data_IF_069542412532
#
_entry.id   IF_069542412532
#
_cell.length_a   1.000
_cell.length_b   1.000
_cell.length_c   1.000
_cell.angle_alpha   90.00
_cell.angle_beta   90.00
_cell.angle_gamma   90.00
#
_symmetry.space_group_name_H-M   'P 1'
#
loop_
_entity.id
_entity.type
_entity.pdbx_description
1 polymer ?
#
# COMPACT_ATOMS: atom_id res chain seq x y z
N UNK A 1 -14.99 12.79 18.14
CA UNK A 1 -15.25 12.28 19.02
C UNK A 1 -14.67 10.93 19.13
N UNK A 2 -14.22 10.43 19.49
CA UNK A 2 -12.62 10.57 20.04
C UNK A 2 -10.99 10.66 19.18
N UNK A 3 -10.57 11.32 18.51
CA UNK A 3 -9.36 10.75 17.49
C UNK A 3 -8.50 10.65 18.87
N UNK A 4 -8.33 10.77 20.03
CA UNK A 4 -7.56 10.70 20.70
C UNK A 4 -7.06 9.34 21.64
N UNK A 5 -6.37 8.13 21.39
CA UNK A 5 -5.99 7.32 22.23
C UNK A 5 -5.66 7.25 23.25
N UNK A 6 -5.71 6.53 24.28
CA UNK A 6 -5.03 6.08 25.55
C UNK A 6 -4.22 4.88 25.90
N UNK A 7 -3.46 4.90 26.41
CA UNK A 7 -2.75 3.66 27.06
C UNK A 7 -2.58 4.48 29.28
N UNK A 8 -2.08 3.45 29.85
CA UNK A 8 -1.88 3.77 31.30
C UNK A 8 -1.05 5.26 31.32
N UNK A 9 -0.38 5.37 30.85
CA UNK A 9 0.38 7.06 31.38
C UNK A 9 0.53 8.05 30.35
N UNK A 10 -0.02 7.96 28.90
CA UNK A 10 0.03 8.19 27.64
C UNK A 10 -1.09 8.45 26.65
N UNK A 11 -1.59 9.96 26.34
CA UNK A 11 -2.30 9.81 25.45
C UNK A 11 -1.78 10.20 23.94
N UNK A 12 -2.14 9.52 22.97
CA UNK A 12 -1.89 9.44 21.84
C UNK A 12 -2.88 10.00 20.36
N UNK A 13 -2.24 10.63 19.55
CA UNK A 13 -2.75 10.71 18.12
C UNK A 13 -1.84 10.25 16.83
N UNK A 14 -1.60 8.99 16.21
CA UNK A 14 -0.33 8.70 15.68
C UNK A 14 -1.18 8.19 14.40
N UNK A 15 -1.22 9.07 13.33
CA UNK A 15 -1.52 8.67 12.33
C UNK A 15 -0.47 9.02 10.86
N UNK A 16 -0.81 7.84 10.15
CA UNK A 16 0.04 8.24 9.13
C UNK A 16 -0.19 7.77 7.73
N UNK A 17 0.45 8.14 6.79
CA UNK A 17 -0.12 7.56 5.30
C UNK A 17 1.07 6.94 4.94
N UNK A 18 0.88 5.89 4.38
CA UNK A 18 2.04 5.34 3.95
C UNK A 18 1.54 4.61 2.53
N UNK A 19 2.47 4.60 1.78
CA UNK A 19 2.96 4.26 0.46
C UNK A 19 3.99 3.80 -0.27
N UNK A 20 3.50 2.07 -0.39
CA UNK A 20 4.35 1.41 -1.21
C UNK A 20 3.90 0.66 -2.14
N UNK A 21 4.94 -0.06 -2.81
CA UNK A 21 4.89 -0.65 -4.31
C UNK A 21 5.27 -2.17 -4.67
N UNK A 22 4.83 -3.31 -4.97
CA UNK A 22 5.48 -4.17 -5.14
C UNK A 22 6.97 -4.59 -6.52
N UNK A 23 7.83 -5.32 -6.22
CA UNK A 23 9.30 -4.58 -6.57
C UNK A 23 8.48 -4.50 -8.18
N UNK A 24 9.71 -4.22 -9.08
CA UNK A 24 9.11 -3.47 -10.27
C UNK A 24 7.56 -3.45 -10.99
N UNK A 25 6.99 -2.89 -9.99
CA UNK A 25 5.91 -2.17 -10.29
C UNK A 25 4.98 -3.04 -11.27
N UNK A 26 5.09 -4.77 -10.83
CA UNK A 26 4.59 -5.92 -11.56
C UNK A 26 2.68 -5.68 -11.06
N UNK A 27 1.93 -5.16 -12.43
CA UNK A 27 0.95 -4.99 -11.96
C UNK A 27 0.13 -6.03 -12.02
N UNK A 28 -0.05 -6.97 -12.85
CA UNK A 28 -0.74 -8.37 -13.59
C UNK A 28 -0.68 -9.24 -12.51
N UNK A 29 0.22 -9.82 -11.43
CA UNK A 29 0.35 -10.46 -10.50
C UNK A 29 -0.54 -9.68 -9.22
N UNK A 30 -0.17 -8.57 -9.04
CA UNK A 30 -0.90 -7.43 -8.36
C UNK A 30 -2.14 -7.57 -8.26
N UNK A 31 -2.87 -7.54 -8.92
CA UNK A 31 -4.00 -7.03 -9.76
C UNK A 31 -5.02 -8.23 -9.59
N UNK A 32 -4.41 -9.50 -9.65
CA UNK A 32 -4.81 -10.75 -9.36
C UNK A 32 -4.85 -11.48 -7.99
N UNK A 33 -4.26 -11.13 -7.29
CA UNK A 33 -3.40 -11.64 -6.04
C UNK A 33 -4.23 -9.81 -4.62
N UNK A 34 -4.36 -8.94 -5.43
CA UNK A 34 -5.27 -7.95 -4.58
C UNK A 34 -5.89 -8.34 -3.10
N UNK A 35 -7.16 -8.50 -3.57
CA UNK A 35 -8.05 -9.40 -2.39
C UNK A 35 -7.23 -10.35 -1.21
N UNK A 36 -6.16 -11.22 -1.72
CA UNK A 36 -5.67 -12.15 -0.97
C UNK A 36 -4.49 -10.98 0.22
N UNK A 37 -3.79 -9.97 -0.72
CA UNK A 37 -2.76 -9.47 -0.20
C UNK A 37 -3.44 -8.57 0.71
N UNK A 38 -4.69 -7.94 0.35
CA UNK A 38 -5.45 -6.97 1.65
C UNK A 38 -5.71 -7.60 2.73
N UNK A 39 -6.21 -8.80 2.60
CA UNK A 39 -6.05 -10.12 3.92
C UNK A 39 -4.73 -9.98 4.61
N UNK A 40 -3.81 -10.60 4.01
CA UNK A 40 -2.92 -10.67 4.51
C UNK A 40 -2.30 -9.22 5.60
N UNK A 41 -1.89 -7.96 4.93
CA UNK A 41 -1.73 -6.99 5.01
C UNK A 41 -2.82 -6.33 6.60
N UNK A 42 -4.32 -6.95 6.52
CA UNK A 42 -4.97 -6.12 7.52
C UNK A 42 -4.62 -7.21 8.77
N UNK A 43 -4.10 -8.53 8.65
CA UNK A 43 -4.16 -9.36 10.07
C UNK A 43 -2.85 -9.44 10.13
N UNK A 44 -1.66 -9.01 9.26
CA UNK A 44 -0.58 -8.19 10.14
C UNK A 44 -0.53 -6.92 10.63
N UNK A 45 -1.24 -6.23 10.54
CA UNK A 45 -1.85 -5.06 11.27
C UNK A 45 -2.52 -5.33 12.51
N UNK A 46 -3.42 -5.74 12.23
CA UNK A 46 -3.72 -6.43 13.55
C UNK A 46 -2.75 -7.01 14.91
N UNK A 47 -2.13 -8.32 14.23
CA UNK A 47 -1.15 -8.90 15.14
C UNK A 47 -0.35 -7.67 15.85
N UNK A 48 -0.09 -6.15 15.17
CA UNK A 48 0.83 -5.39 15.65
C UNK A 48 0.22 -4.23 16.38
N UNK A 49 -1.13 -4.44 16.37
CA UNK A 49 -1.87 -3.56 17.09
C UNK A 49 -1.72 -2.23 15.82
N UNK A 50 -1.55 -2.60 15.02
CA UNK A 50 -1.96 -1.07 14.20
C UNK A 50 -3.44 -0.85 13.46
N UNK A 51 -4.73 -0.07 13.67
CA UNK A 51 -5.40 -0.16 13.35
C UNK A 51 -5.11 0.95 11.80
N UNK A 52 -6.14 -0.01 10.75
CA UNK A 52 -6.24 0.92 9.39
C UNK A 52 -7.39 1.16 9.52
N UNK A 53 -7.45 2.76 9.10
CA UNK A 53 -8.28 3.86 9.17
C UNK A 53 -8.78 4.11 7.65
N UNK A 54 -7.85 3.58 6.80
CA UNK A 54 -8.57 3.60 5.34
C UNK A 54 -6.94 2.96 4.88
N UNK A 55 -7.34 1.90 3.72
CA UNK A 55 -6.40 1.38 2.62
C UNK A 55 -7.09 0.91 1.39
N UNK A 56 -6.13 1.45 0.31
CA UNK A 56 -6.36 1.32 -1.12
C UNK A 56 -5.35 0.79 -1.67
N UNK A 57 -5.43 -0.40 -2.65
CA UNK A 57 -4.57 -1.30 -3.33
C UNK A 57 -4.85 -0.50 -4.89
N UNK A 58 -3.80 0.40 -4.95
CA UNK A 58 -4.15 0.81 -6.39
C UNK A 58 -2.97 -0.22 -7.65
N UNK A 59 -3.43 0.11 -8.99
CA UNK A 59 -2.84 -1.51 -10.01
C UNK A 59 -1.17 -1.49 -9.52
N UNK A 60 -0.45 -0.62 -9.07
CA UNK A 60 0.99 -0.35 -9.21
C UNK A 60 1.77 0.11 -7.40
N UNK A 61 0.71 0.27 -6.86
CA UNK A 61 1.17 0.86 -5.48
C UNK A 61 -0.29 0.84 -4.35
N UNK A 62 -0.08 0.77 -3.02
CA UNK A 62 -0.57 0.69 -2.18
C UNK A 62 -0.69 1.67 -1.33
N UNK A 63 -1.68 2.59 -1.07
CA UNK A 63 -2.10 3.57 -0.13
C UNK A 63 -2.79 2.76 1.26
N UNK A 64 -2.04 3.19 2.51
CA UNK A 64 -2.29 2.97 3.65
C UNK A 64 -2.65 4.31 4.94
N UNK A 65 -3.77 4.78 5.02
CA UNK A 65 -4.03 5.53 6.48
C UNK A 65 -4.01 4.09 7.73
N UNK A 66 -3.29 5.04 8.36
CA UNK A 66 -2.96 3.48 9.35
C UNK A 66 -2.59 5.07 10.88
N UNK A 67 -3.27 4.04 11.91
CA UNK A 67 -2.74 4.77 13.24
C UNK A 67 -2.04 3.70 13.96
N UNK A 68 -0.38 3.69 13.97
CA UNK A 68 0.61 2.96 14.89
C UNK A 68 0.79 3.60 16.25
N UNK A 69 0.44 2.79 17.52
CA UNK A 69 0.90 3.21 18.68
C UNK A 69 2.71 3.55 18.87
N UNK A 70 2.76 4.58 19.85
CA UNK A 70 3.63 5.47 19.96
C UNK A 70 4.99 4.84 19.92
N UNK A 71 4.70 3.76 20.77
CA UNK A 71 6.12 2.50 21.28
C UNK A 71 6.65 1.88 20.02
N UNK A 72 5.74 1.97 18.88
CA UNK A 72 5.74 0.89 17.62
C UNK A 72 6.74 1.99 16.69
N UNK A 73 7.83 1.80 16.32
CA UNK A 73 8.53 2.46 15.05
C UNK A 73 7.70 2.05 14.12
N UNK A 74 7.50 3.14 13.25
CA UNK A 74 6.80 3.19 11.78
C UNK A 74 8.46 2.35 10.59
N UNK A 75 9.27 2.47 10.75
CA UNK A 75 10.47 1.78 10.16
C UNK A 75 10.25 0.34 10.68
N UNK A 76 10.22 0.28 12.05
CA UNK A 76 10.24 -1.44 12.54
C UNK A 76 8.79 -2.06 12.23
N UNK A 77 7.28 -0.97 11.97
CA UNK A 77 6.50 -1.85 11.12
C UNK A 77 6.17 -2.19 10.18
N UNK A 78 6.89 -1.03 9.00
CA UNK A 78 7.31 -1.13 7.92
C UNK A 78 8.17 -2.08 7.54
N UNK A 79 9.16 -2.48 8.17
CA UNK A 79 10.31 -3.79 8.50
C UNK A 79 9.49 -5.04 8.03
N UNK A 80 8.60 -4.92 9.10
CA UNK A 80 7.63 -6.49 9.84
C UNK A 80 6.35 -6.32 8.37
N UNK A 81 5.65 -5.47 8.30
CA UNK A 81 4.60 -5.57 7.46
C UNK A 81 5.17 -6.16 6.15
N UNK A 82 5.96 -5.49 5.25
CA UNK A 82 6.78 -5.78 4.28
C UNK A 82 7.07 -7.20 4.02
N UNK A 83 7.98 -7.32 5.19
CA UNK A 83 8.87 -8.86 5.19
C UNK A 83 7.78 -10.15 5.19
N UNK A 84 6.70 -10.16 6.80
CA UNK A 84 6.05 -11.19 6.64
C UNK A 84 4.98 -11.47 5.22
N UNK A 85 4.32 -10.06 5.46
CA UNK A 85 3.59 -10.20 3.74
C UNK A 85 4.21 -10.95 2.55
N UNK A 86 5.59 -10.51 2.23
CA UNK A 86 6.07 -10.89 1.33
C UNK A 86 6.09 -12.48 1.47
N UNK A 87 6.64 -12.92 3.21
CA UNK A 87 6.55 -14.53 3.05
C UNK A 87 5.17 -15.68 2.79
N UNK A 88 3.99 -14.92 3.71
CA UNK A 88 2.76 -14.98 3.02
C UNK A 88 2.08 -15.17 1.79
N UNK A 89 2.42 -13.95 1.00
CA UNK A 89 2.32 -14.36 -0.45
C UNK A 89 2.82 -15.31 -1.12
N UNK A 90 4.02 -15.90 -1.16
CA UNK A 90 4.75 -16.85 -1.13
C UNK A 90 4.42 -17.88 -1.31
N UNK A 91 3.84 -18.07 -0.01
CA UNK A 91 3.54 -19.40 0.43
C UNK A 91 2.35 -19.73 0.18
N UNK A 92 0.93 -19.01 0.35
CA UNK A 92 -0.39 -19.00 -0.37
C UNK A 92 0.13 -19.11 -1.89
N UNK A 93 0.26 -18.43 -3.04
CA UNK A 93 0.71 -18.35 -3.80
C UNK A 93 2.34 -19.24 -4.52
N UNK A 94 2.50 -20.14 -4.49
CA UNK A 94 3.90 -20.95 -4.89
C UNK A 94 3.99 -21.21 -5.89
N UNK A 95 3.40 -20.90 -7.25
CA UNK A 95 3.49 -20.51 -8.23
C UNK A 95 4.48 -19.45 -8.64
N UNK A 96 4.46 -18.63 -7.49
CA UNK A 96 4.99 -17.39 -7.77
C UNK A 96 6.36 -17.39 -7.89
N UNK A 97 7.25 -18.45 -6.79
CA UNK A 97 8.45 -18.86 -6.28
C UNK A 97 9.38 -18.72 -7.81
N UNK A 98 8.89 -19.92 -8.80
CA UNK A 98 9.20 -20.12 -9.91
C UNK A 98 9.52 -19.91 -10.93
N UNK A 99 8.64 -18.23 -11.30
CA UNK A 99 9.21 -16.43 -11.83
C UNK A 99 10.12 -16.34 -11.87
N UNK A 100 10.41 -15.95 -10.57
CA UNK A 100 10.87 -14.46 -10.13
C UNK A 100 12.54 -14.92 -9.08
N UNK A 101 13.25 -15.97 -9.22
CA UNK A 101 14.59 -16.39 -8.68
C UNK A 101 14.77 -15.93 -7.30
N UNK A 102 14.08 -14.40 -6.87
CA UNK A 102 14.52 -13.71 -5.65
C UNK A 102 13.05 -13.56 -5.11
N UNK A 103 13.13 -13.89 -3.66
CA UNK A 103 11.94 -13.99 -2.84
C UNK A 103 11.37 -12.05 -2.61
N UNK A 104 11.55 -11.43 -3.15
CA UNK A 104 11.10 -9.57 -3.09
C UNK A 104 10.00 -9.94 -3.49
N UNK A 105 8.83 -9.62 -3.00
CA UNK A 105 8.00 -9.10 -3.21
C UNK A 105 7.32 -7.63 -3.38
N UNK A 106 8.20 -6.81 -2.41
CA UNK A 106 8.06 -5.60 -2.49
C UNK A 106 9.04 -4.97 -2.62
N UNK A 107 9.35 -3.48 -2.99
CA UNK A 107 10.54 -1.97 -3.78
C UNK A 107 11.18 -2.61 -2.21
N UNK A 108 12.11 -1.60 -2.18
CA UNK A 108 13.10 -1.32 -0.80
C UNK A 108 12.27 -0.50 -0.46
N UNK A 109 12.47 0.83 -0.58
CA UNK A 109 11.95 1.53 -0.08
C UNK A 109 9.73 1.83 0.31
N UNK A 110 9.69 2.66 1.19
CA UNK A 110 8.12 3.12 1.10
C UNK A 110 8.38 5.05 1.63
N UNK A 111 7.12 5.19 1.10
CA UNK A 111 7.15 6.89 1.72
C UNK A 111 5.72 6.90 2.64
N UNK A 112 6.63 7.85 3.60
CA UNK A 112 5.23 7.93 4.71
C UNK A 112 5.17 9.46 5.19
N UNK A 113 4.12 9.85 5.49
CA UNK A 113 3.81 11.00 6.04
C UNK A 113 2.78 11.39 7.04
N UNK A 114 2.69 12.47 8.11
CA UNK A 114 2.21 12.04 8.81
C UNK A 114 0.96 12.94 9.11
N UNK A 115 -0.19 12.20 9.50
CA UNK A 115 -1.47 12.92 9.61
C UNK A 115 -2.25 13.85 10.33
N UNK A 116 -1.48 14.84 10.03
CA UNK A 116 -2.03 15.60 11.38
C UNK A 116 -3.69 15.96 11.42
N UNK A 117 -4.28 17.46 11.50
CA UNK A 117 -5.82 18.04 11.51
C UNK A 117 -6.19 18.04 10.05
N UNK A 118 -5.97 17.10 9.21
CA UNK A 118 -6.68 17.08 7.56
C UNK A 118 -6.56 16.22 7.15
N UNK A 119 -7.50 14.80 8.10
CA UNK A 119 -7.65 13.45 7.65
C UNK A 119 -8.83 13.37 6.71
N UNK A 120 -9.98 14.21 6.87
CA UNK A 120 -10.53 14.43 5.80
C UNK A 120 -10.38 14.20 4.29
N UNK A 121 -9.41 14.90 4.17
CA UNK A 121 -8.91 15.29 2.60
C UNK A 121 -8.15 14.19 2.45
N UNK A 122 -7.04 13.35 3.31
CA UNK A 122 -6.16 12.27 3.17
C UNK A 122 -7.39 10.93 2.76
N UNK A 123 -8.28 10.95 3.62
CA UNK A 123 -8.99 9.85 3.02
C UNK A 123 -9.85 10.12 1.54
N UNK A 124 -10.24 11.26 1.86
CA UNK A 124 -11.12 11.44 0.19
C UNK A 124 -9.96 11.08 -1.01
N UNK A 125 -8.75 11.66 -0.70
CA UNK A 125 -7.79 11.36 -1.52
C UNK A 125 -7.71 9.62 -1.76
N UNK A 126 -7.18 9.35 -0.89
CA UNK A 126 -7.37 7.55 -0.61
C UNK A 126 -8.31 6.91 -1.74
N UNK A 127 -9.96 7.36 -1.20
CA UNK A 127 -11.05 6.52 -1.17
C UNK A 127 -11.01 7.18 -3.39
N UNK A 128 -10.48 7.94 -3.50
CA UNK A 128 -10.74 8.78 -4.89
C UNK A 128 -9.61 8.42 -5.88
N UNK A 129 -8.65 8.01 -5.42
CA UNK A 129 -7.34 7.72 -5.93
C UNK A 129 -7.57 6.66 -7.09
N UNK A 130 -8.33 5.90 -7.12
CA UNK A 130 -8.55 4.81 -8.41
C UNK A 130 -9.01 5.54 -9.54
N UNK A 131 -10.08 6.98 -9.39
CA UNK A 131 -11.10 7.89 -10.49
C UNK A 131 -9.67 8.73 -10.54
N UNK A 132 -9.21 9.76 -10.00
CA UNK A 132 -8.27 10.14 -10.06
C UNK A 132 -6.88 9.72 -11.01
N UNK A 133 -6.42 8.90 -10.94
CA UNK A 133 -5.54 7.73 -11.49
C UNK A 133 -6.32 7.80 -13.20
N UNK A 134 -7.31 7.47 -13.08
CA UNK A 134 -8.06 6.74 -14.39
C UNK A 134 -8.22 8.39 -15.65
N UNK A 135 -9.00 9.35 -14.55
CA UNK A 135 -8.59 10.79 -15.03
C UNK A 135 -7.93 11.28 -15.89
N UNK A 136 -6.35 11.29 -14.31
CA UNK A 136 -5.27 11.79 -14.91
C UNK A 136 -4.16 10.75 -16.91
N UNK A 137 -4.89 9.31 -16.23
CA UNK A 137 -4.31 8.45 -17.68
C UNK A 137 -5.26 8.90 -18.51
N UNK A 138 -6.69 9.10 -19.00
CA UNK A 138 -7.49 9.67 -19.63
C UNK A 138 -6.92 10.96 -20.05
N UNK A 139 -6.30 12.26 -19.57
CA UNK A 139 -6.13 13.54 -19.60
C UNK A 139 -4.67 13.26 -20.35
N UNK A 140 -3.88 12.32 -20.06
CA UNK A 140 -2.75 11.89 -20.91
C UNK A 140 -2.36 11.21 -22.46
N UNK A 141 -3.66 10.82 -22.67
CA UNK A 141 -4.01 10.05 -23.24
C UNK A 141 -3.93 10.89 -25.17
N UNK A 142 -2.84 10.93 -25.42
CA UNK A 142 -1.92 11.26 -26.95
C UNK A 142 -0.87 10.53 -26.98
N UNK A 143 -0.57 9.41 -26.52
CA UNK A 143 0.50 8.57 -27.02
C UNK A 143 0.21 8.11 -28.32
N UNK A 144 0.83 8.79 -29.28
CA UNK A 144 0.82 8.71 -30.80
C UNK A 144 1.49 7.35 -31.01
N UNK A 145 2.30 6.27 -30.21
CA UNK A 145 3.00 5.70 -30.66
C UNK A 145 3.01 4.69 -29.40
N UNK A 146 3.26 2.94 -29.69
CA UNK A 146 2.49 1.68 -28.65
C UNK A 146 4.26 2.04 -28.16
N UNK A 147 4.58 1.86 -27.24
CA UNK A 147 6.11 2.16 -26.12
C UNK A 147 6.80 0.62 -26.15
N UNK A 148 5.54 -0.45 -26.76
CA UNK A 148 6.16 -1.89 -26.69
C UNK A 148 6.49 -2.44 -28.57
N UNK A 149 6.00 -1.57 -29.34
CA UNK A 149 6.03 -1.89 -30.71
C UNK A 149 7.06 -0.85 -31.66
N UNK A 150 6.68 0.17 -31.18
CA UNK A 150 7.32 1.47 -31.98
C UNK A 150 5.93 1.81 -33.26
N UNK A 151 4.98 1.44 -33.19
CA UNK A 151 4.57 1.73 -33.99
C UNK A 151 3.54 2.90 -34.01
N UNK A 152 2.92 3.67 -34.77
CA UNK A 152 1.59 4.18 -34.41
C UNK A 152 0.48 3.35 -34.17
N UNK A 153 -0.03 4.07 -32.88
CA UNK A 153 -1.98 3.18 -32.35
C UNK A 153 -2.89 4.28 -34.10
N UNK A 154 -3.17 2.95 -34.29
CA UNK A 154 -4.25 3.09 -35.05
C UNK A 154 -6.06 3.34 -34.40
#
# INVERSE_FOLDING_TARGET
>A
MNDVKSLSHSKWRCKYHIVFAPKYRRQIIYGRIKADVGKILRDLCNRKNVEIIEAECCPDHIHMLVTIPPHLSVSSFMGYLKSKSSLMIFDKHANLKYKYGNRHFWCRGYYVDTVGRYEGAIKEYIRNQLQEDIAQDTLNFKEYTDPFTGEPVK
#
